data_IF_494294577962
#
_entry.id   IF_494294577962
#
_cell.length_a   1.000
_cell.length_b   1.000
_cell.length_c   1.000
_cell.angle_alpha   90.00
_cell.angle_beta   90.00
_cell.angle_gamma   90.00
#
_symmetry.space_group_name_H-M   'P 1'
#
loop_
_entity.id
_entity.type
_entity.pdbx_description
1 polymer ?
#
# COMPACT_ATOMS: atom_id res chain seq x y z
N UNK A 1 -9.10 19.89 8.11
CA UNK A 1 -10.21 19.44 9.48
C UNK A 1 -9.55 18.52 10.17
N UNK A 2 -8.49 18.93 10.93
CA UNK A 2 -7.38 17.20 11.48
C UNK A 2 -8.12 17.13 12.67
N UNK A 3 -7.94 15.35 12.82
CA UNK A 3 -8.47 14.97 14.24
C UNK A 3 -10.08 15.60 13.82
N UNK A 4 -10.58 15.08 13.00
CA UNK A 4 -12.21 15.00 12.87
C UNK A 4 -12.78 14.09 13.60
N UNK A 5 -12.43 12.52 13.95
CA UNK A 5 -12.68 11.55 14.57
C UNK A 5 -12.31 12.28 16.28
N UNK A 6 -11.65 12.32 16.36
CA UNK A 6 -11.90 12.64 17.88
C UNK A 6 -12.30 14.21 18.13
N UNK A 7 -12.30 15.20 17.49
CA UNK A 7 -13.03 16.11 17.42
C UNK A 7 -14.71 15.77 18.53
N UNK A 8 -15.26 14.83 16.82
CA UNK A 8 -16.77 14.24 16.96
C UNK A 8 -16.71 13.85 18.43
N UNK A 9 -16.06 12.66 18.75
CA UNK A 9 -16.26 12.44 19.76
C UNK A 9 -16.06 12.93 21.21
N UNK A 10 -15.13 13.93 21.02
CA UNK A 10 -14.78 14.90 22.40
C UNK A 10 -16.77 15.42 22.31
N UNK A 11 -16.45 16.27 21.58
CA UNK A 11 -17.85 16.74 21.62
C UNK A 11 -19.26 15.83 22.08
N UNK A 12 -19.04 14.28 21.99
CA UNK A 12 -20.22 13.73 22.52
C UNK A 12 -21.14 13.28 21.55
N UNK A 13 -20.55 14.00 19.91
CA UNK A 13 -21.49 13.29 18.75
C UNK A 13 -22.27 11.88 18.53
N UNK A 14 -21.12 11.23 19.28
CA UNK A 14 -21.47 9.70 19.13
C UNK A 14 -22.83 9.66 20.03
N UNK A 15 -23.07 10.08 21.27
CA UNK A 15 -24.11 9.38 22.37
C UNK A 15 -24.70 10.37 22.57
N UNK A 16 -25.07 12.00 21.78
CA UNK A 16 -26.22 12.57 22.33
C UNK A 16 -25.77 14.30 21.27
N UNK A 17 -27.10 14.65 20.83
CA UNK A 17 -26.98 16.20 20.36
C UNK A 17 -25.94 17.75 20.64
N UNK A 18 -25.75 17.95 19.95
CA UNK A 18 -25.41 19.05 20.13
C UNK A 18 -26.39 20.50 20.97
N UNK A 19 -26.16 21.48 21.66
CA UNK A 19 -27.31 22.34 21.84
C UNK A 19 -27.66 23.04 20.46
N UNK A 20 -28.95 23.44 20.66
CA UNK A 20 -29.25 24.07 19.39
C UNK A 20 -29.34 25.48 19.44
N UNK A 21 -29.14 26.12 20.49
CA UNK A 21 -28.56 27.50 20.35
C UNK A 21 -26.79 27.52 19.93
N UNK A 22 -26.62 28.55 19.24
CA UNK A 22 -24.94 29.00 18.45
C UNK A 22 -24.35 29.16 19.96
N UNK A 23 -24.41 30.18 20.38
CA UNK A 23 -23.27 30.63 21.63
C UNK A 23 -23.19 29.30 22.16
N UNK A 24 -23.46 28.51 22.94
CA UNK A 24 -23.44 27.04 23.68
C UNK A 24 -22.65 26.21 22.52
N UNK A 25 -23.33 26.04 21.59
CA UNK A 25 -22.82 25.24 20.37
C UNK A 25 -21.18 25.46 19.97
N UNK A 26 -20.75 27.03 19.86
CA UNK A 26 -19.42 27.49 19.54
C UNK A 26 -18.76 27.51 21.24
N UNK A 27 -18.76 27.60 22.00
CA UNK A 27 -18.49 27.38 23.00
C UNK A 27 -17.97 25.81 23.24
N UNK A 28 -18.81 25.35 22.99
CA UNK A 28 -18.13 23.54 23.34
C UNK A 28 -17.67 23.24 22.04
N UNK A 29 -17.56 23.95 21.08
CA UNK A 29 -16.30 23.57 19.96
C UNK A 29 -14.94 24.31 20.51
N UNK A 30 -14.92 25.09 20.95
CA UNK A 30 -13.45 25.46 22.10
C UNK A 30 -13.32 24.94 23.13
N UNK A 31 -14.29 24.44 23.93
CA UNK A 31 -13.76 23.68 25.15
C UNK A 31 -12.87 22.51 24.69
N UNK A 32 -13.23 22.15 23.65
CA UNK A 32 -11.91 20.54 23.16
C UNK A 32 -10.70 21.22 22.91
N UNK A 33 -10.12 22.09 22.44
CA UNK A 33 -9.04 22.64 21.90
C UNK A 33 -7.66 22.19 22.59
N UNK A 34 -7.88 22.25 24.03
CA UNK A 34 -6.31 21.50 25.09
C UNK A 34 -6.71 20.34 24.66
N UNK A 35 -7.60 19.70 24.87
CA UNK A 35 -7.51 18.18 24.24
C UNK A 35 -7.00 17.92 23.03
N UNK A 36 -7.43 18.15 21.94
CA UNK A 36 -6.90 18.07 20.76
C UNK A 36 -5.17 18.35 20.85
N UNK A 37 -4.59 19.75 21.45
CA UNK A 37 -3.55 19.72 21.50
C UNK A 37 -2.52 18.44 22.51
N UNK A 38 -3.39 18.29 23.42
CA UNK A 38 -2.64 17.18 24.20
C UNK A 38 -2.48 15.47 23.58
N UNK A 39 -3.75 15.14 22.54
CA UNK A 39 -3.39 14.27 22.07
C UNK A 39 -2.62 14.23 21.20
N UNK A 40 -2.46 15.23 20.31
CA UNK A 40 -1.67 15.74 19.29
C UNK A 40 -0.29 15.48 19.46
N UNK A 41 -0.10 15.66 20.61
CA UNK A 41 1.10 16.03 21.93
C UNK A 41 1.51 14.54 21.60
N UNK A 42 0.69 13.59 22.47
CA UNK A 42 0.77 12.39 22.87
C UNK A 42 1.39 11.11 21.60
N UNK A 43 0.55 11.70 20.25
CA UNK A 43 0.76 10.88 19.45
C UNK A 43 1.93 11.11 18.67
N UNK A 44 3.01 11.88 18.74
CA UNK A 44 4.18 12.08 18.18
C UNK A 44 5.34 11.65 19.54
N UNK A 45 5.32 11.65 20.26
CA UNK A 45 5.55 10.59 21.18
C UNK A 45 5.79 8.79 21.45
N UNK A 46 5.62 8.29 20.08
CA UNK A 46 6.05 6.95 20.18
C UNK A 46 7.44 6.77 19.84
N UNK A 47 7.98 5.66 20.56
CA UNK A 47 9.38 5.12 20.31
C UNK A 47 9.89 5.06 18.95
N UNK A 48 11.20 5.12 18.34
CA UNK A 48 11.57 4.52 17.16
C UNK A 48 11.74 3.00 16.92
N UNK A 49 11.23 2.62 15.56
CA UNK A 49 11.60 0.82 15.87
C UNK A 49 11.95 0.80 14.40
N UNK A 50 12.92 -0.52 13.76
CA UNK A 50 13.50 -0.64 13.12
C UNK A 50 12.70 -0.58 11.32
N UNK A 51 13.15 0.32 10.83
CA UNK A 51 12.03 0.29 9.35
C UNK A 51 12.09 -0.35 8.50
N UNK A 52 13.45 -1.31 8.51
CA UNK A 52 13.70 -2.31 8.03
C UNK A 52 12.86 -3.63 8.33
N UNK A 53 11.78 -3.51 9.33
CA UNK A 53 11.27 -4.52 9.66
C UNK A 53 10.15 -4.91 9.05
N UNK A 54 9.72 -4.11 8.21
CA UNK A 54 8.39 -4.41 7.20
C UNK A 54 8.62 -4.05 5.44
N UNK A 55 9.84 -2.91 5.78
CA UNK A 55 10.54 -2.64 4.16
C UNK A 55 11.65 -2.34 3.94
N UNK A 56 12.48 -3.28 2.70
CA UNK A 56 13.57 -3.58 2.68
C UNK A 56 14.05 -2.06 2.37
N UNK A 57 15.47 -2.02 2.36
CA UNK A 57 16.01 -0.49 2.40
C UNK A 57 16.22 -0.45 0.41
N UNK A 58 15.67 0.87 -0.24
CA UNK A 58 15.66 1.06 -1.19
C UNK A 58 16.73 1.51 -1.83
N UNK A 59 18.13 1.78 -1.04
CA UNK A 59 19.12 2.31 -1.36
C UNK A 59 20.56 1.29 -1.35
N UNK A 60 19.50 -0.24 -0.71
CA UNK A 60 20.70 -0.95 -1.15
C UNK A 60 21.40 -1.63 -2.53
N UNK A 61 22.74 -2.02 -3.00
CA UNK A 61 23.54 -1.76 -3.94
C UNK A 61 22.70 -3.17 -4.72
N UNK A 62 21.95 -4.08 -4.30
CA UNK A 62 21.03 -5.10 -4.71
C UNK A 62 19.90 -4.85 -5.75
N UNK A 63 19.34 -3.38 -5.47
CA UNK A 63 18.60 -2.60 -6.29
C UNK A 63 18.93 -1.93 -7.34
N UNK A 64 19.94 -2.45 -7.47
CA UNK A 64 20.90 -1.52 -8.57
C UNK A 64 20.68 -2.22 -10.54
N UNK A 65 19.57 -3.20 -10.05
CA UNK A 65 20.05 -3.96 -11.34
C UNK A 65 18.74 -3.17 -12.06
N UNK A 66 18.14 -2.17 -11.68
CA UNK A 66 16.97 -1.57 -12.51
C UNK A 66 16.18 -2.91 -13.53
N UNK A 67 15.69 -3.86 -12.77
CA UNK A 67 15.24 -4.91 -13.23
C UNK A 67 13.51 -4.30 -13.46
N UNK A 68 13.16 -4.46 -15.05
CA UNK A 68 11.87 -4.63 -15.56
C UNK A 68 10.67 -5.35 -15.36
N UNK A 69 9.74 -5.57 -15.31
CA UNK A 69 8.68 -6.78 -15.33
C UNK A 69 8.28 -6.99 -16.40
N UNK A 70 8.47 -8.55 -16.86
CA UNK A 70 8.59 -9.23 -17.49
C UNK A 70 6.62 -9.44 -17.98
N UNK A 71 6.08 -9.37 -18.86
CA UNK A 71 4.92 -9.30 -19.34
C UNK A 71 4.64 -10.10 -20.65
N UNK A 72 3.74 -10.53 -20.79
CA UNK A 72 3.06 -11.55 -22.02
C UNK A 72 2.65 -10.44 -23.03
N UNK A 73 2.76 -10.49 -24.18
CA UNK A 73 1.90 -9.73 -24.59
C UNK A 73 0.79 -10.02 -25.83
N UNK A 74 -0.47 -10.26 -25.06
CA UNK A 74 -1.49 -11.46 -25.12
C UNK A 74 -2.26 -10.81 -26.26
N UNK A 75 -2.72 -9.21 -26.49
CA UNK A 75 -3.29 -8.59 -27.75
C UNK A 75 -2.49 -9.34 -28.85
N UNK A 76 -1.38 -8.38 -28.60
CA UNK A 76 -0.23 -8.62 -30.23
C UNK A 76 0.18 -10.31 -30.35
N UNK A 77 0.22 -11.19 -29.69
CA UNK A 77 -0.37 -12.94 -29.86
C UNK A 77 -1.56 -12.52 -30.78
N UNK A 78 -2.80 -12.49 -30.07
CA UNK A 78 -4.16 -12.51 -30.59
C UNK A 78 -4.13 -12.15 -31.83
N UNK A 79 -3.20 -10.66 -32.23
CA UNK A 79 -4.04 -10.02 -33.50
C UNK A 79 -2.79 -10.79 -34.47
N UNK A 80 -1.61 -11.00 -34.32
CA UNK A 80 -0.82 -11.69 -35.26
C UNK A 80 -1.26 -13.38 -35.80
N UNK A 81 -2.18 -14.00 -34.55
CA UNK A 81 -2.91 -15.07 -34.66
C UNK A 81 -3.87 -15.23 -35.50
N UNK A 82 -4.89 -14.26 -35.60
CA UNK A 82 -6.22 -14.14 -36.35
C UNK A 82 -5.53 -13.74 -37.29
N UNK A 83 -4.51 -12.39 -37.84
CA UNK A 83 -4.01 -12.76 -39.29
C UNK A 83 -3.75 -13.92 -39.85
N UNK A 84 -2.67 -14.50 -39.30
CA UNK A 84 -2.46 -16.15 -39.72
C UNK A 84 -3.77 -16.56 -40.04
N UNK A 85 -4.47 -16.78 -39.49
CA UNK A 85 -5.95 -17.82 -39.85
C UNK A 85 -6.40 -17.03 -40.74
N UNK A 86 -6.60 -15.45 -41.04
CA UNK A 86 -7.34 -15.19 -42.21
C UNK A 86 -6.67 -15.40 -43.40
N UNK A 87 -5.20 -15.43 -43.51
CA UNK A 87 -4.56 -15.74 -44.64
C UNK A 87 -5.33 -17.56 -44.88
N UNK A 88 -4.97 -18.27 -44.36
CA UNK A 88 -5.34 -19.54 -44.42
C UNK A 88 -6.81 -19.03 -44.83
N UNK A 89 -7.96 -18.80 -44.04
CA UNK A 89 -9.28 -18.67 -44.97
C UNK A 89 -9.20 -17.66 -46.13
N UNK A 90 -8.28 -16.63 -46.87
CA UNK A 90 -8.11 -16.57 -47.87
C UNK A 90 -7.54 -18.44 -48.68
N UNK A 91 -6.34 -18.81 -48.42
CA UNK A 91 -5.90 -19.63 -49.40
C UNK A 91 -7.03 -20.78 -49.33
N UNK A 92 -7.75 -20.78 -48.58
CA UNK A 92 -9.32 -22.12 -48.56
C UNK A 92 -10.51 -21.11 -49.61
N UNK A 93 -10.27 -20.28 -49.28
CA UNK A 93 -11.82 -19.61 -50.31
C UNK A 93 -11.20 -19.40 -51.74
N UNK A 94 -9.98 -19.35 -52.05
CA UNK A 94 -9.34 -19.36 -53.75
C UNK A 94 -9.01 -20.14 -53.52
N UNK A 95 -9.30 -22.19 -53.06
CA UNK A 95 -8.41 -23.40 -53.30
C UNK A 95 -8.42 -23.47 -54.79
N UNK A 96 -9.42 -23.39 -55.43
CA UNK A 96 -9.33 -23.93 -56.96
C UNK A 96 -8.62 -23.27 -57.70
N UNK A 97 -8.34 -21.85 -57.75
CA UNK A 97 -7.21 -20.78 -58.42
C UNK A 97 -5.66 -21.56 -57.68
N UNK A 98 -5.51 -21.45 -56.62
CA UNK A 98 -4.51 -21.66 -56.19
C UNK A 98 -4.06 -22.95 -56.40
N UNK A 99 -5.13 -24.24 -56.69
CA UNK A 99 -4.21 -25.39 -57.15
C UNK A 99 -4.61 -26.03 -57.97
N UNK A 100 -5.14 -25.54 -59.39
CA UNK A 100 -5.25 -26.02 -60.27
C UNK A 100 -5.08 -24.80 -61.18
N UNK A 101 -4.34 -23.40 -60.90
CA UNK A 101 -4.33 -22.29 -62.07
C UNK A 101 -2.82 -22.71 -61.88
N UNK A 102 -1.84 -23.15 -62.84
CA UNK A 102 -0.32 -23.28 -63.01
C UNK A 102 0.51 -22.08 -62.68
N UNK A 103 -0.10 -20.95 -62.85
CA UNK A 103 0.32 -19.28 -62.39
C UNK A 103 0.67 -18.89 -61.01
N UNK A 104 0.07 -20.03 -60.17
CA UNK A 104 -0.38 -19.52 -58.73
C UNK A 104 0.65 -20.56 -58.04
N UNK A 105 1.73 -21.52 -58.45
CA UNK A 105 1.83 -22.59 -58.18
C UNK A 105 3.20 -22.15 -57.25
N UNK A 106 3.95 -21.25 -56.99
CA UNK A 106 4.85 -20.55 -56.63
C UNK A 106 3.65 -20.53 -54.84
N UNK A 107 2.59 -19.84 -54.95
CA UNK A 107 1.82 -19.43 -53.81
C UNK A 107 1.38 -20.61 -53.00
N UNK A 108 0.92 -21.90 -53.74
CA UNK A 108 0.56 -23.59 -53.56
C UNK A 108 2.01 -23.65 -52.83
N UNK A 109 2.89 -23.58 -53.32
CA UNK A 109 4.60 -24.41 -53.07
C UNK A 109 5.07 -23.72 -51.53
N UNK A 110 4.74 -21.94 -51.27
CA UNK A 110 5.69 -21.47 -50.43
C UNK A 110 4.85 -21.20 -49.80
N UNK A 111 3.43 -20.89 -49.36
CA UNK A 111 2.19 -20.58 -48.40
C UNK A 111 2.61 -21.38 -47.56
N UNK A 112 2.43 -22.49 -47.13
CA UNK A 112 2.75 -23.72 -45.62
C UNK A 112 4.13 -23.17 -45.25
N UNK A 113 5.14 -22.78 -46.13
CA UNK A 113 6.59 -22.90 -45.29
C UNK A 113 6.24 -21.13 -45.00
N UNK A 114 5.94 -20.33 -45.61
CA UNK A 114 5.54 -19.02 -45.09
C UNK A 114 4.48 -19.28 -43.70
N UNK A 115 3.54 -19.94 -43.80
CA UNK A 115 2.76 -20.13 -42.73
C UNK A 115 3.30 -20.69 -41.02
N UNK A 116 4.56 -21.47 -41.68
CA UNK A 116 4.59 -22.25 -40.62
C UNK A 116 6.32 -20.75 -39.85
N UNK A 117 6.72 -20.70 -40.77
CA UNK A 117 7.51 -19.50 -40.05
C UNK A 117 6.80 -18.28 -39.12
N UNK A 118 6.10 -18.03 -39.51
CA UNK A 118 4.75 -17.01 -38.98
C UNK A 118 4.90 -17.71 -37.77
N UNK A 119 4.06 -18.72 -37.73
CA UNK A 119 3.78 -19.57 -37.10
C UNK A 119 4.56 -19.40 -35.49
N UNK A 120 5.94 -20.32 -36.25
CA UNK A 120 7.32 -20.10 -35.74
C UNK A 120 7.59 -18.99 -34.55
N UNK A 121 7.27 -17.90 -35.03
CA UNK A 121 7.93 -16.43 -34.96
C UNK A 121 6.71 -16.24 -33.83
N UNK A 122 5.77 -16.35 -34.05
CA UNK A 122 4.36 -15.96 -32.65
C UNK A 122 5.01 -16.67 -31.66
N UNK A 123 4.81 -18.33 -31.88
CA UNK A 123 4.86 -19.13 -30.43
C UNK A 123 6.27 -18.83 -30.19
N UNK A 124 7.66 -18.98 -30.44
CA UNK A 124 9.23 -18.56 -30.31
C UNK A 124 8.37 -17.25 -29.14
N UNK A 125 8.39 -15.65 -30.02
CA UNK A 125 7.43 -14.92 -28.97
C UNK A 125 7.39 -15.34 -27.36
N UNK A 126 5.87 -15.53 -27.94
CA UNK A 126 5.38 -15.93 -26.29
C UNK A 126 5.95 -16.94 -25.74
N UNK A 127 6.69 -17.95 -25.93
CA UNK A 127 7.18 -19.20 -25.02
C UNK A 127 8.41 -18.52 -24.26
N UNK A 128 8.83 -17.66 -25.46
CA UNK A 128 9.92 -16.82 -24.31
C UNK A 128 9.45 -15.80 -23.39
N UNK A 129 8.69 -14.94 -23.58
CA UNK A 129 7.64 -14.26 -22.75
C UNK A 129 6.86 -15.14 -21.77
N UNK A 130 6.86 -15.99 -21.41
CA UNK A 130 6.31 -16.64 -20.67
C UNK A 130 7.56 -17.51 -20.13
N UNK A 131 8.47 -18.05 -19.93
CA UNK A 131 9.49 -18.38 -19.51
C UNK A 131 10.18 -17.41 -18.69
N UNK A 132 10.67 -16.23 -19.16
CA UNK A 132 11.14 -15.24 -18.26
C UNK A 132 10.04 -14.32 -17.28
N UNK A 133 9.06 -14.51 -17.35
CA UNK A 133 7.57 -14.40 -16.17
C UNK A 133 8.04 -15.35 -15.29
N UNK A 134 7.63 -16.52 -15.51
CA UNK A 134 8.12 -17.75 -14.23
C UNK A 134 9.15 -17.69 -13.76
N UNK A 135 10.53 -17.34 -14.53
CA UNK A 135 11.91 -17.16 -14.01
C UNK A 135 11.84 -15.95 -12.91
N UNK A 136 11.25 -14.74 -13.71
CA UNK A 136 10.61 -13.80 -12.37
C UNK A 136 10.05 -13.58 -11.22
N UNK A 137 8.85 -15.06 -11.41
CA UNK A 137 7.94 -14.99 -10.01
C UNK A 137 8.83 -16.06 -9.51
N UNK A 138 9.71 -16.83 -9.50
CA UNK A 138 10.08 -18.02 -9.04
C UNK A 138 11.36 -17.35 -8.34
N UNK A 139 11.84 -16.57 -9.05
CA UNK A 139 13.08 -15.55 -8.67
C UNK A 139 12.80 -14.83 -7.25
N UNK A 140 11.62 -13.77 -7.04
CA UNK A 140 11.09 -13.36 -6.32
C UNK A 140 10.57 -13.39 -5.07
N UNK A 141 10.07 -15.06 -5.30
CA UNK A 141 9.48 -16.03 -4.53
C UNK A 141 10.80 -16.18 -3.36
N UNK A 142 11.27 -16.99 -4.12
CA UNK A 142 12.98 -17.49 -3.60
C UNK A 142 13.66 -16.29 -2.57
N UNK A 143 13.88 -15.33 -3.26
CA UNK A 143 14.78 -14.13 -2.99
C UNK A 143 14.01 -13.36 -1.67
N UNK A 144 12.35 -13.63 -1.55
CA UNK A 144 11.86 -12.71 -0.67
C UNK A 144 11.77 -13.90 0.79
N UNK A 145 12.02 -14.80 0.65
CA UNK A 145 12.28 -16.45 1.78
C UNK A 145 13.33 -15.54 2.79
N UNK A 146 14.49 -15.78 1.88
CA UNK A 146 15.57 -15.36 2.63
C UNK A 146 15.73 -14.32 2.92
N UNK A 147 15.32 -13.34 2.67
CA UNK A 147 15.53 -11.59 2.95
C UNK A 147 14.76 -12.05 4.53
N UNK A 148 13.58 -12.71 4.36
CA UNK A 148 13.00 -12.69 5.73
C UNK A 148 13.78 -13.70 6.81
N UNK A 149 14.00 -14.77 6.33
CA UNK A 149 14.77 -15.32 7.29
C UNK A 149 16.45 -14.61 7.89
N UNK A 150 16.88 -14.03 6.56
CA UNK A 150 18.05 -12.98 7.14
C UNK A 150 17.31 -12.12 8.30
N UNK A 151 16.32 -11.27 8.21
CA UNK A 151 15.81 -10.33 9.37
C UNK A 151 15.20 -10.69 9.63
N UNK A 152 15.18 -12.10 10.20
CA UNK A 152 13.85 -12.29 11.80
C UNK A 152 14.16 -11.96 12.60
N UNK A 153 15.66 -11.68 13.13
CA UNK A 153 16.53 -11.19 14.58
C UNK A 153 16.07 -9.98 14.84
N UNK A 154 15.64 -9.21 13.54
CA UNK A 154 15.16 -7.46 13.86
C UNK A 154 13.89 -7.74 14.99
N UNK A 155 12.89 -8.89 15.03
CA UNK A 155 11.71 -9.42 15.45
C UNK A 155 11.87 -9.06 16.41
N UNK A 156 13.44 -9.58 17.50
CA UNK A 156 13.62 -10.10 19.24
C UNK A 156 14.10 -8.76 19.77
N UNK A 157 14.29 -7.45 18.77
CA UNK A 157 14.43 -6.04 19.21
C UNK A 157 13.87 -5.87 20.71
N UNK A 158 14.48 -4.91 21.83
CA UNK A 158 13.79 -4.75 22.98
C UNK A 158 12.71 -3.43 22.34
N UNK A 159 13.07 -2.92 21.18
CA UNK A 159 12.03 -1.55 20.51
C UNK A 159 10.81 -2.38 19.79
N UNK A 160 10.69 -3.24 19.74
CA UNK A 160 9.25 -3.84 19.21
C UNK A 160 8.75 -3.65 20.56
N UNK A 161 8.94 -4.22 21.61
CA UNK A 161 8.26 -4.23 22.91
C UNK A 161 8.16 -2.84 23.30
N UNK A 162 9.18 -2.08 23.17
CA UNK A 162 8.87 -0.81 23.83
C UNK A 162 7.62 0.11 22.92
N UNK A 163 7.52 -0.10 21.64
CA UNK A 163 6.49 0.45 20.88
C UNK A 163 4.92 -0.16 21.14
N UNK A 164 5.28 -1.77 21.35
CA UNK A 164 4.05 -1.92 21.93
C UNK A 164 3.33 -1.98 23.08
N UNK A 165 4.51 -1.62 23.68
CA UNK A 165 3.70 -1.13 25.14
C UNK A 165 3.38 0.08 25.35
N UNK A 166 4.05 1.09 24.87
CA UNK A 166 3.58 2.48 24.46
C UNK A 166 2.42 2.65 23.76
N UNK A 167 1.83 1.74 22.60
CA UNK A 167 0.43 1.84 22.03
C UNK A 167 -0.43 1.09 23.57
N UNK A 168 0.10 0.31 24.12
CA UNK A 168 -1.05 -0.40 24.91
C UNK A 168 -1.16 0.74 26.39
N UNK A 169 0.12 1.17 26.55
CA UNK A 169 -0.51 2.54 27.51
C UNK A 169 -1.08 3.71 26.80
N UNK A 170 -0.60 4.07 25.84
CA UNK A 170 -1.83 5.13 25.30
C UNK A 170 -3.11 4.72 25.07
N UNK A 171 -3.53 3.66 24.93
CA UNK A 171 -5.03 3.20 24.68
C UNK A 171 -5.58 3.19 25.78
N UNK A 172 -4.77 2.68 27.11
CA UNK A 172 -5.24 2.69 28.81
C UNK A 172 -5.92 4.09 29.05
N UNK A 173 -4.88 4.98 28.53
CA UNK A 173 -4.62 6.20 28.97
C UNK A 173 -5.91 6.71 28.30
N UNK A 174 -6.71 6.36 27.14
CA UNK A 174 -7.29 7.26 26.28
C UNK A 174 -8.82 6.64 26.68
N UNK A 175 -8.54 5.53 27.35
CA UNK A 175 -9.99 4.78 27.83
C UNK A 175 -10.17 5.25 29.46
N UNK A 176 -9.29 5.81 30.05
CA UNK A 176 -9.93 6.83 30.77
C UNK A 176 -9.77 7.85 30.91
N UNK A 177 -9.53 8.74 29.92
CA UNK A 177 -10.47 9.57 29.39
C UNK A 177 -11.45 9.83 29.00
N UNK A 178 -12.37 10.90 30.16
CA UNK A 178 -13.94 11.12 30.37
C UNK A 178 -13.73 12.41 29.97
N UNK A 179 -15.29 12.55 29.86
CA UNK A 179 -15.92 14.12 30.13
C UNK A 179 -16.61 13.97 31.35
N UNK A 180 -15.86 14.96 32.32
CA UNK A 180 -16.57 15.37 33.78
C UNK A 180 -17.94 16.06 33.81
N UNK A 181 -18.26 16.70 33.04
CA UNK A 181 -19.06 17.93 32.87
C UNK A 181 -19.26 18.10 31.31
N UNK A 182 -20.67 19.11 31.46
CA UNK A 182 -21.73 19.75 30.09
C UNK A 182 -21.44 21.63 30.68
N UNK A 183 -20.42 21.96 30.76
CA UNK A 183 -20.79 23.31 31.15
C UNK A 183 -20.30 24.12 29.73
N UNK A 184 -19.80 23.14 29.12
CA UNK A 184 -19.31 24.13 27.44
C UNK A 184 -18.18 24.65 27.87
N UNK A 185 -16.64 24.29 29.04
CA UNK A 185 -15.98 25.06 28.95
C UNK A 185 -14.89 24.03 29.21
N UNK A 186 -13.63 24.42 29.11
CA UNK A 186 -12.27 23.54 29.19
C UNK A 186 -12.17 22.57 30.11
N UNK A 187 -12.70 23.03 31.37
CA UNK A 187 -13.07 22.72 32.50
C UNK A 187 -13.70 21.39 32.60
N UNK A 188 -14.37 21.12 31.34
CA UNK A 188 -14.93 19.65 31.49
C UNK A 188 -14.80 18.87 30.89
N UNK A 189 -13.15 18.69 30.76
CA UNK A 189 -12.00 17.82 31.10
C UNK A 189 -11.06 17.48 31.56
N UNK A 190 -11.30 18.20 32.70
CA UNK A 190 -10.30 18.93 33.82
C UNK A 190 -9.45 17.81 34.25
N UNK A 191 -10.03 16.68 34.87
CA UNK A 191 -8.77 15.37 35.16
C UNK A 191 -8.73 14.61 34.18
N UNK A 192 -8.98 14.95 33.18
CA UNK A 192 -8.76 14.09 31.82
C UNK A 192 -7.17 14.59 31.22
N UNK A 193 -7.24 15.92 31.54
CA UNK A 193 -5.89 16.91 30.71
C UNK A 193 -4.85 16.39 31.77
N UNK A 194 -5.27 16.07 33.17
CA UNK A 194 -4.23 15.61 33.79
C UNK A 194 -3.59 14.09 33.79
N UNK A 195 -4.37 13.35 33.20
CA UNK A 195 -4.32 11.97 32.95
C UNK A 195 -3.10 12.18 31.51
N UNK A 196 -3.48 12.89 30.09
CA UNK A 196 -2.81 12.98 29.30
C UNK A 196 -1.35 13.90 29.65
N UNK A 197 -1.73 14.81 30.58
CA UNK A 197 -0.34 15.43 30.69
C UNK A 197 0.59 14.56 31.33
N UNK A 198 0.46 13.22 32.39
CA UNK A 198 1.18 12.84 33.02
C UNK A 198 1.38 11.84 32.11
N UNK A 199 0.77 10.88 31.03
CA UNK A 199 0.98 10.39 29.91
C UNK A 199 2.50 10.99 28.94
N UNK A 200 2.49 12.22 28.69
CA UNK A 200 3.35 13.06 28.31
C UNK A 200 4.78 13.30 28.79
N UNK A 201 4.95 13.46 30.07
CA UNK A 201 5.53 13.67 31.03
C UNK A 201 6.74 12.41 31.18
N UNK A 202 5.67 10.88 31.23
CA UNK A 202 6.17 9.55 30.93
C UNK A 202 7.21 9.59 29.76
N UNK A 203 7.28 10.05 28.73
CA UNK A 203 7.52 10.07 27.63
C UNK A 203 8.53 11.13 27.43
N UNK A 204 8.96 12.15 27.88
CA UNK A 204 9.06 13.72 27.23
C UNK A 204 9.73 14.54 28.81
N UNK A 205 10.58 14.71 28.81
CA UNK A 205 11.49 15.80 29.75
C UNK A 205 10.79 16.82 29.52
N UNK A 206 9.34 17.28 30.28
CA UNK A 206 8.94 18.76 30.79
C UNK A 206 9.83 19.56 31.08
N UNK A 207 10.96 19.82 31.65
CA UNK A 207 12.36 20.37 31.98
C UNK A 207 12.78 20.72 30.80
N UNK A 208 13.37 20.27 29.70
CA UNK A 208 14.04 20.82 28.61
C UNK A 208 13.63 21.61 27.75
N UNK A 209 14.58 22.51 27.46
CA UNK A 209 14.14 23.61 26.34
C UNK A 209 13.09 22.88 25.54
N UNK A 210 13.82 22.18 24.55
CA UNK A 210 13.59 21.50 23.47
C UNK A 210 12.51 20.09 23.71
N UNK A 211 11.40 20.64 24.01
CA UNK A 211 10.56 19.10 24.67
C UNK A 211 10.13 18.34 23.99
N UNK A 212 10.75 18.34 22.29
CA UNK A 212 10.71 16.97 21.36
C UNK A 212 11.70 17.05 20.63
N UNK A 213 12.79 16.52 20.91
CA UNK A 213 13.85 16.20 20.34
C UNK A 213 13.91 15.54 18.64
N UNK A 214 14.43 16.58 17.93
CA UNK A 214 14.34 16.34 16.26
C UNK A 214 14.88 14.76 16.10
#
# INVERSE_FOLDING_TARGET
MDNYFTAITLLGLRDQNLPPFKDARLQRYKSIKKMIDLIETATKLYPKMPIELFTLNPTDPEWDDDMTYPSIQYSTLLYKSTALAGNLFLYAYNYNNYTSNIRFRTMRYFFPIVSFAIFGNIYWDYRSQLTRVNLFDEYVQLRSQELVKQNEYLLEHEDIKRYVWWNEDLKETLLRVHRQANNHQSSDFQDSELILQDFIDRYSDSKNISFLSK
#
